data_IF_214144295999
#
_entry.id   IF_214144295999
#
_cell.length_a   1.000
_cell.length_b   1.000
_cell.length_c   1.000
_cell.angle_alpha   90.00
_cell.angle_beta   90.00
_cell.angle_gamma   90.00
#
_symmetry.space_group_name_H-M   'P 1'
#
loop_
_entity.id
_entity.type
_entity.pdbx_description
1 polymer ?
#
# COMPACT_ATOMS: atom_id res chain seq x y z
N UNK A 1 -7.03 24.46 -19.22
CA UNK A 1 -6.08 25.05 -20.00
C UNK A 1 -6.43 25.19 -21.72
N UNK A 2 -7.40 24.58 -22.16
CA UNK A 2 -7.22 24.78 -23.78
C UNK A 2 -7.80 26.24 -23.62
N UNK A 3 -8.86 27.12 -22.84
CA UNK A 3 -9.88 28.52 -22.76
C UNK A 3 -8.60 29.39 -23.20
N UNK A 4 -7.21 29.17 -22.89
CA UNK A 4 -6.81 30.80 -23.83
C UNK A 4 -5.97 30.12 -24.85
N UNK A 5 -5.65 28.96 -25.18
CA UNK A 5 -4.34 28.77 -26.02
C UNK A 5 -5.04 29.16 -27.64
N UNK A 6 -4.04 29.43 -28.29
CA UNK A 6 -4.30 29.31 -29.62
C UNK A 6 -4.31 27.89 -30.07
N UNK A 7 -5.34 27.67 -31.40
CA UNK A 7 -5.11 26.46 -32.15
C UNK A 7 -4.12 25.70 -32.28
N UNK A 8 -2.67 26.49 -32.56
CA UNK A 8 -1.67 25.53 -33.06
C UNK A 8 -1.00 25.02 -31.69
N UNK A 9 -1.05 25.97 -30.56
CA UNK A 9 -0.57 25.54 -28.92
C UNK A 9 -1.40 24.45 -28.68
N UNK A 10 -3.06 24.19 -28.88
CA UNK A 10 -3.85 23.54 -28.41
C UNK A 10 -3.57 21.88 -29.20
N UNK A 11 -2.78 22.18 -30.84
CA UNK A 11 -2.76 21.28 -31.42
C UNK A 11 -1.16 20.13 -31.56
N UNK A 12 -0.30 21.30 -30.52
CA UNK A 12 1.13 20.91 -30.25
C UNK A 12 0.77 19.53 -29.06
N UNK A 13 0.28 20.29 -27.74
CA UNK A 13 -0.45 19.42 -26.86
C UNK A 13 -1.20 18.13 -27.01
N UNK A 14 -2.19 18.36 -28.22
CA UNK A 14 -2.81 17.19 -28.30
C UNK A 14 -1.85 15.94 -29.03
N UNK A 15 -0.97 16.41 -29.87
CA UNK A 15 -0.32 15.87 -30.87
C UNK A 15 0.31 14.64 -29.78
N UNK A 16 0.90 15.04 -28.86
CA UNK A 16 1.52 14.16 -27.65
C UNK A 16 0.66 13.17 -27.16
N UNK A 17 -0.67 13.03 -27.25
CA UNK A 17 -1.23 12.19 -26.01
C UNK A 17 -2.03 11.40 -27.71
N UNK A 18 -2.54 10.23 -27.20
CA UNK A 18 -2.74 8.88 -28.90
C UNK A 18 -4.35 9.60 -28.97
N UNK A 19 -5.23 9.51 -27.75
CA UNK A 19 -6.63 10.29 -28.03
C UNK A 19 -6.32 11.47 -26.52
N UNK A 20 -7.87 12.13 -27.10
CA UNK A 20 -8.04 13.22 -26.25
C UNK A 20 -10.10 12.44 -25.80
N UNK A 21 -9.67 13.25 -24.13
CA UNK A 21 -11.26 12.95 -23.45
C UNK A 21 -12.07 13.91 -23.33
N UNK A 22 -13.14 14.29 -23.36
CA UNK A 22 -13.88 15.82 -23.18
C UNK A 22 -15.31 14.77 -21.99
N UNK A 23 -15.40 15.42 -21.10
CA UNK A 23 -16.64 15.30 -20.18
C UNK A 23 -17.49 15.99 -20.10
N UNK A 24 -19.04 15.65 -20.24
CA UNK A 24 -20.30 16.11 -19.89
C UNK A 24 -20.21 17.47 -19.11
N UNK A 25 -20.51 18.76 -20.06
CA UNK A 25 -20.50 20.07 -19.45
C UNK A 25 -20.77 20.16 -17.70
N UNK A 26 -21.83 19.59 -17.33
CA UNK A 26 -22.18 19.19 -15.85
C UNK A 26 -20.61 19.13 -15.32
N UNK A 27 -19.75 18.20 -15.51
CA UNK A 27 -18.44 17.98 -15.18
C UNK A 27 -17.32 19.21 -14.78
N UNK A 28 -17.66 20.10 -15.57
CA UNK A 28 -17.49 21.34 -15.66
C UNK A 28 -17.61 22.52 -15.19
N UNK A 29 -19.18 22.39 -14.09
CA UNK A 29 -19.63 23.92 -13.31
C UNK A 29 -19.06 24.10 -12.16
N UNK A 30 -17.94 23.81 -11.63
CA UNK A 30 -17.24 24.34 -11.14
C UNK A 30 -16.13 25.34 -11.84
N UNK A 31 -15.96 25.15 -13.22
CA UNK A 31 -15.03 26.27 -13.37
C UNK A 31 -15.61 27.94 -13.59
N UNK A 32 -17.02 27.30 -13.96
CA UNK A 32 -18.31 28.55 -14.32
C UNK A 32 -17.95 29.57 -12.58
N UNK A 33 -18.65 28.75 -11.70
CA UNK A 33 -17.90 28.79 -9.94
C UNK A 33 -16.88 30.17 -10.07
N UNK A 34 -15.77 29.26 -10.12
CA UNK A 34 -14.66 29.82 -10.02
C UNK A 34 -13.93 31.18 -11.21
N UNK A 35 -14.92 31.19 -11.79
CA UNK A 35 -15.04 32.61 -13.56
C UNK A 35 -13.90 32.14 -14.34
N UNK A 36 -13.65 30.61 -14.21
CA UNK A 36 -12.71 30.34 -15.61
C UNK A 36 -13.77 30.67 -17.02
N UNK A 37 -14.76 30.45 -17.02
CA UNK A 37 -15.49 30.61 -17.77
C UNK A 37 -16.78 31.34 -17.33
N UNK A 38 -17.33 32.31 -18.51
CA UNK A 38 -18.34 33.78 -17.92
C UNK A 38 -19.56 33.00 -17.76
N UNK A 39 -19.33 31.82 -18.49
CA UNK A 39 -21.08 31.26 -18.82
C UNK A 39 -20.90 29.75 -19.07
N UNK A 40 -22.06 28.98 -19.50
CA UNK A 40 -22.59 27.62 -20.13
C UNK A 40 -22.34 27.79 -21.32
N UNK A 41 -22.28 29.26 -22.27
CA UNK A 41 -22.20 29.20 -23.55
C UNK A 41 -20.65 29.07 -23.84
N UNK A 42 -19.87 29.76 -23.32
CA UNK A 42 -18.66 29.84 -23.16
C UNK A 42 -17.94 28.65 -22.93
N UNK A 43 -18.14 27.89 -21.95
CA UNK A 43 -17.70 26.68 -21.55
C UNK A 43 -18.30 25.42 -22.87
N UNK A 44 -19.59 25.45 -23.34
CA UNK A 44 -19.90 24.51 -24.44
C UNK A 44 -18.96 25.38 -25.92
N UNK A 45 -18.80 26.50 -26.25
CA UNK A 45 -17.76 27.03 -27.39
C UNK A 45 -16.81 26.27 -27.32
N UNK A 46 -15.54 25.90 -25.68
CA UNK A 46 -14.17 25.35 -25.40
C UNK A 46 -14.63 23.51 -25.61
N UNK A 47 -15.61 23.14 -25.30
CA UNK A 47 -15.67 21.78 -25.66
C UNK A 47 -15.75 21.68 -27.00
N UNK A 48 -16.57 22.36 -27.69
CA UNK A 48 -16.71 22.11 -29.35
C UNK A 48 -14.93 22.39 -29.94
N UNK A 49 -14.56 23.40 -29.24
CA UNK A 49 -12.91 24.10 -29.63
C UNK A 49 -12.20 22.97 -29.39
N UNK A 50 -12.63 21.89 -28.70
CA UNK A 50 -11.29 20.77 -28.11
C UNK A 50 -11.48 19.47 -29.09
N UNK A 51 -13.13 19.67 -29.50
CA UNK A 51 -13.68 18.65 -30.38
C UNK A 51 -12.79 18.74 -31.82
N UNK A 52 -13.06 19.64 -32.57
CA UNK A 52 -12.52 20.09 -33.49
C UNK A 52 -11.09 20.35 -33.91
N UNK A 53 -10.18 20.93 -32.98
CA UNK A 53 -8.57 20.54 -32.91
C UNK A 53 -8.19 19.18 -32.92
N UNK A 54 -9.02 18.58 -31.83
CA UNK A 54 -8.40 16.94 -32.46
C UNK A 54 -8.99 16.13 -33.74
N UNK A 55 -9.89 16.63 -33.96
CA UNK A 55 -10.09 15.81 -35.37
C UNK A 55 -9.50 16.34 -36.16
N UNK A 56 -9.07 17.62 -36.49
CA UNK A 56 -8.57 18.46 -37.49
C UNK A 56 -6.55 17.75 -37.04
N UNK A 57 -6.37 17.71 -35.79
CA UNK A 57 -5.11 17.25 -35.86
C UNK A 57 -5.24 15.55 -36.28
N UNK A 58 -5.93 14.81 -36.76
CA UNK A 58 -6.37 13.23 -36.72
C UNK A 58 -6.27 12.67 -35.77
N UNK A 59 -6.61 12.65 -34.54
CA UNK A 59 -6.16 11.83 -33.35
C UNK A 59 -7.92 12.01 -32.71
N UNK A 60 -8.03 10.50 -32.32
CA UNK A 60 -9.47 10.48 -31.62
C UNK A 60 -9.97 11.22 -30.80
N UNK A 61 -11.10 11.89 -30.23
CA UNK A 61 -11.59 12.63 -29.26
C UNK A 61 -13.10 11.47 -28.79
N UNK A 62 -13.08 11.24 -27.45
CA UNK A 62 -13.95 10.24 -26.88
C UNK A 62 -14.36 11.20 -25.73
N UNK A 63 -16.12 10.77 -25.35
CA UNK A 63 -16.85 11.58 -24.30
C UNK A 63 -16.62 9.84 -23.09
N UNK A 64 -15.93 10.52 -22.23
CA UNK A 64 -15.68 10.02 -20.99
C UNK A 64 -16.42 10.98 -19.72
N UNK A 65 -17.01 9.98 -18.46
CA UNK A 65 -17.93 10.35 -17.54
C UNK A 65 -16.96 10.92 -16.54
N UNK A 66 -15.81 11.11 -16.28
CA UNK A 66 -14.64 11.04 -14.98
C UNK A 66 -15.74 10.70 -13.53
N UNK A 67 -16.02 9.09 -14.11
CA UNK A 67 -17.07 8.81 -12.87
C UNK A 67 -16.33 8.93 -11.47
N UNK A 68 -17.11 9.16 -10.46
CA UNK A 68 -16.73 9.28 -9.16
C UNK A 68 -17.59 8.77 -8.08
N UNK A 69 -18.65 8.57 -8.57
CA UNK A 69 -20.14 8.08 -7.74
C UNK A 69 -20.73 7.16 -8.50
N UNK A 70 -21.68 6.28 -8.10
CA UNK A 70 -23.03 5.51 -9.15
C UNK A 70 -23.92 6.52 -9.14
N UNK A 71 -24.60 6.71 -8.59
CA UNK A 71 -26.07 7.55 -8.51
C UNK A 71 -25.91 9.25 -8.52
N UNK A 72 -26.48 9.67 -9.40
CA UNK A 72 -26.58 11.47 -8.84
C UNK A 72 -26.93 11.81 -7.32
N UNK A 73 -27.31 10.97 -7.19
CA UNK A 73 -27.99 11.86 -5.54
C UNK A 73 -26.50 11.20 -4.46
N UNK A 74 -25.68 10.42 -4.91
CA UNK A 74 -24.90 10.03 -3.72
C UNK A 74 -23.71 10.66 -3.80
N UNK A 75 -23.90 12.39 -5.27
CA UNK A 75 -22.66 13.44 -4.57
C UNK A 75 -22.45 13.86 -3.80
N UNK A 76 -23.63 13.85 -2.31
CA UNK A 76 -23.34 14.56 -1.43
C UNK A 76 -22.40 13.85 -0.40
N UNK A 77 -22.22 12.16 -0.95
CA UNK A 77 -21.05 11.62 0.08
C UNK A 77 -19.58 12.10 -0.56
N UNK A 78 -19.28 11.99 -2.10
CA UNK A 78 -18.19 12.82 -2.51
C UNK A 78 -18.06 14.36 -1.85
N UNK A 79 -19.27 15.43 -1.94
CA UNK A 79 -18.63 16.41 -0.71
C UNK A 79 -18.39 16.31 0.35
N UNK A 80 -19.11 15.51 0.89
CA UNK A 80 -17.95 15.28 2.33
C UNK A 80 -16.47 14.99 2.15
N UNK A 81 -16.39 14.12 1.48
CA UNK A 81 -15.07 13.92 1.29
C UNK A 81 -14.35 14.91 0.67
N UNK A 82 -14.67 15.72 -0.02
CA UNK A 82 -14.12 16.68 -1.12
C UNK A 82 -13.38 17.63 0.08
N UNK A 83 -14.55 17.98 1.08
CA UNK A 83 -14.47 19.00 1.83
C UNK A 83 -13.54 18.83 3.25
N UNK A 84 -12.91 17.23 3.34
CA UNK A 84 -12.50 16.38 4.70
C UNK A 84 -10.96 17.84 4.65
N UNK A 85 -10.39 17.67 5.67
CA UNK A 85 -8.80 18.39 6.14
C UNK A 85 -8.13 17.23 5.60
N UNK A 86 -7.03 17.36 4.62
CA UNK A 86 -6.35 16.50 4.46
C UNK A 86 -5.19 16.09 5.30
N UNK A 87 -4.95 15.33 5.86
CA UNK A 87 -3.71 15.17 6.89
C UNK A 87 -2.67 15.94 6.08
N UNK A 88 -1.71 16.54 7.16
CA UNK A 88 -0.58 17.49 6.40
C UNK A 88 -1.56 18.99 6.16
N UNK A 89 -2.55 19.51 6.33
CA UNK A 89 -3.26 20.40 5.85
C UNK A 89 -3.53 20.98 4.66
N UNK A 90 -3.35 20.12 3.97
CA UNK A 90 -3.81 20.27 2.22
C UNK A 90 -5.60 20.23 2.17
N UNK A 91 -6.02 20.77 0.93
CA UNK A 91 -7.11 20.49 0.63
C UNK A 91 -7.63 20.18 -0.69
N UNK A 92 -8.63 19.97 -0.97
CA UNK A 92 -9.23 18.84 -2.30
C UNK A 92 -9.17 20.17 -3.07
N UNK A 93 -8.82 20.13 -4.38
CA UNK A 93 -8.52 21.59 -5.22
C UNK A 93 -10.56 21.64 -5.25
N UNK A 94 -11.46 20.78 -5.71
CA UNK A 94 -13.09 21.19 -5.57
C UNK A 94 -13.72 21.73 -4.18
N UNK A 95 -12.31 21.62 -2.95
CA UNK A 95 -13.20 22.59 -1.15
C UNK A 95 -12.29 23.74 -1.22
N UNK A 96 -12.41 24.81 -2.52
CA UNK A 96 -12.31 26.39 -2.68
C UNK A 96 -13.84 26.97 -2.03
N UNK A 97 -13.29 28.21 -1.10
CA UNK A 97 -14.43 29.32 -1.29
C UNK A 97 -15.32 29.33 -2.16
N UNK A 98 -14.86 29.79 -3.56
CA UNK A 98 -15.17 29.57 -4.89
C UNK A 98 -16.22 28.96 -4.65
N UNK A 99 -16.39 27.82 -4.57
CA UNK A 99 -17.01 26.36 -5.63
C UNK A 99 -18.21 26.32 -4.49
N UNK A 100 -19.56 26.87 -4.62
CA UNK A 100 -20.63 26.41 -3.66
C UNK A 100 -21.40 24.92 -3.67
N UNK A 101 -20.74 24.40 -5.14
CA UNK A 101 -21.16 23.31 -5.28
C UNK A 101 -20.44 22.06 -6.40
N UNK A 102 -19.99 21.03 -5.73
CA UNK A 102 -18.97 20.52 -6.47
C UNK A 102 -19.75 19.76 -7.68
N UNK A 103 -19.14 19.56 -8.74
CA UNK A 103 -19.82 19.19 -10.21
C UNK A 103 -20.37 17.07 -9.76
N UNK A 104 -21.31 17.29 -11.07
CA UNK A 104 -21.88 15.75 -10.44
C UNK A 104 -20.97 14.63 -11.69
N UNK A 105 -20.11 14.23 -11.08
CA UNK A 105 -19.40 12.86 -11.60
C UNK A 105 -19.83 11.61 -11.51
N UNK A 106 -21.70 11.51 -11.34
CA UNK A 106 -21.95 10.13 -11.33
C UNK A 106 -21.94 9.35 -13.10
N UNK A 107 -21.90 7.72 -12.17
CA UNK A 107 -21.86 6.83 -13.50
C UNK A 107 -23.02 7.22 -14.35
N UNK A 108 -22.49 7.25 -15.61
CA UNK A 108 -23.99 7.46 -16.58
C UNK A 108 -24.04 6.88 -17.57
N UNK A 109 -25.39 6.21 -18.25
CA UNK A 109 -25.41 5.33 -19.31
C UNK A 109 -25.60 5.29 -21.03
N UNK A 110 -25.35 4.99 -21.63
CA UNK A 110 -25.25 5.67 -22.96
C UNK A 110 -25.62 6.55 -23.44
N UNK A 111 -26.96 6.65 -23.20
CA UNK A 111 -28.61 7.39 -23.46
C UNK A 111 -28.40 8.51 -22.75
N UNK A 112 -27.55 8.33 -21.28
CA UNK A 112 -27.45 9.51 -20.67
C UNK A 112 -26.03 10.63 -21.42
N UNK A 113 -25.21 9.81 -21.44
CA UNK A 113 -24.06 10.61 -22.37
C UNK A 113 -24.79 10.91 -23.41
N UNK A 114 -25.54 10.25 -24.41
CA UNK A 114 -25.56 10.83 -25.84
C UNK A 114 -26.59 12.42 -25.62
N UNK A 115 -27.18 12.41 -24.89
CA UNK A 115 -28.25 13.35 -24.00
C UNK A 115 -27.25 14.31 -23.45
N UNK A 116 -26.25 14.53 -22.24
CA UNK A 116 -25.43 14.92 -22.20
C UNK A 116 -24.39 16.15 -23.37
N UNK A 117 -24.61 15.26 -24.25
CA UNK A 117 -23.73 16.40 -25.56
C UNK A 117 -24.89 16.35 -26.52
N UNK A 118 -25.92 16.94 -26.32
CA UNK A 118 -27.15 17.01 -27.03
C UNK A 118 -27.15 18.34 -27.62
N UNK A 119 -25.79 19.41 -27.07
CA UNK A 119 -25.68 20.69 -27.91
C UNK A 119 -24.76 20.42 -28.99
N UNK A 120 -24.42 19.16 -29.63
CA UNK A 120 -23.39 18.73 -30.97
C UNK A 120 -24.46 18.32 -31.62
N UNK A 121 -23.58 17.89 -32.89
CA UNK A 121 -24.40 17.40 -33.87
C UNK A 121 -24.73 16.06 -33.71
N UNK A 122 -25.81 15.48 -34.34
CA UNK A 122 -26.34 14.04 -33.58
C UNK A 122 -24.85 12.67 -34.40
N UNK A 123 -24.50 13.35 -35.48
CA UNK A 123 -22.96 12.48 -36.10
C UNK A 123 -21.78 12.64 -35.40
N UNK A 124 -21.56 13.79 -34.61
CA UNK A 124 -20.46 14.14 -33.82
C UNK A 124 -20.69 13.27 -32.39
N UNK A 125 -21.85 13.37 -31.62
CA UNK A 125 -22.27 12.81 -30.64
C UNK A 125 -22.34 11.41 -30.41
N UNK A 126 -22.61 11.12 -31.39
CA UNK A 126 -22.78 9.66 -31.97
C UNK A 126 -21.02 8.83 -32.42
N UNK A 127 -20.63 9.67 -32.72
CA UNK A 127 -18.79 9.44 -33.08
C UNK A 127 -17.83 9.42 -31.42
N UNK A 128 -17.90 10.48 -30.59
CA UNK A 128 -17.42 10.57 -29.39
C UNK A 128 -17.86 9.61 -27.96
N UNK A 129 -19.53 9.48 -28.61
CA UNK A 129 -20.02 8.69 -27.00
C UNK A 129 -19.96 6.90 -27.55
N UNK A 130 -19.78 6.98 -28.55
CA UNK A 130 -19.92 5.26 -29.00
C UNK A 130 -18.97 4.71 -30.09
N UNK A 131 -18.45 5.72 -31.25
CA UNK A 131 -17.86 4.92 -32.08
C UNK A 131 -16.54 5.09 -31.52
N UNK A 132 -16.31 6.00 -31.44
CA UNK A 132 -14.25 6.22 -30.92
C UNK A 132 -14.37 5.39 -29.88
N UNK A 133 -14.87 5.36 -28.53
CA UNK A 133 -14.54 4.60 -27.26
C UNK A 133 -14.35 2.97 -28.04
N UNK A 134 -15.31 2.35 -28.79
CA UNK A 134 -15.25 1.10 -29.61
C UNK A 134 -13.68 0.90 -30.13
N UNK A 135 -13.40 2.36 -31.12
CA UNK A 135 -12.19 2.11 -31.74
C UNK A 135 -10.62 2.07 -30.89
N UNK A 136 -10.91 2.58 -29.71
CA UNK A 136 -9.74 2.45 -28.43
C UNK A 136 -9.89 1.13 -28.27
N UNK A 137 -10.84 0.68 -27.64
CA UNK A 137 -10.85 -0.80 -27.29
C UNK A 137 -10.57 -1.63 -28.75
N UNK A 138 -10.83 -1.60 -29.86
CA UNK A 138 -10.21 -2.43 -30.89
C UNK A 138 -8.99 -2.22 -31.04
N UNK A 139 -8.24 -1.09 -30.53
CA UNK A 139 -6.59 -0.72 -30.65
C UNK A 139 -5.69 -1.51 -29.20
N UNK A 140 -6.33 -2.04 -28.35
CA UNK A 140 -5.94 -2.42 -27.72
C UNK A 140 -5.60 -3.97 -27.85
N UNK A 141 -4.04 -4.39 -27.23
CA UNK A 141 -3.40 -5.99 -28.06
C UNK A 141 -2.89 -6.36 -26.87
N UNK A 142 -3.21 -7.42 -26.49
CA UNK A 142 -2.42 -8.57 -25.78
C UNK A 142 -1.21 -8.32 -25.60
N UNK A 143 -0.54 -8.14 -25.05
CA UNK A 143 0.97 -7.78 -24.68
C UNK A 143 2.03 -8.92 -23.49
N UNK A 144 2.94 -9.05 -23.84
CA UNK A 144 3.54 -9.56 -23.05
C UNK A 144 4.86 -8.21 -22.06
N UNK A 145 3.75 -7.83 -21.28
CA UNK A 145 4.27 -6.64 -20.62
C UNK A 145 5.84 -6.87 -19.98
N UNK A 146 6.25 -8.25 -19.40
CA UNK A 146 7.47 -7.92 -18.67
C UNK A 146 8.31 -9.29 -18.74
N UNK A 147 9.23 -9.55 -18.27
CA UNK A 147 10.40 -10.92 -18.00
C UNK A 147 9.87 -11.54 -18.14
N UNK A 148 9.69 -12.49 -18.01
CA UNK A 148 9.20 -14.12 -17.68
C UNK A 148 9.56 -14.52 -16.59
N UNK A 149 8.98 -14.39 -15.24
CA UNK A 149 9.82 -14.59 -14.05
C UNK A 149 9.43 -15.65 -13.82
N UNK A 150 8.14 -16.62 -14.37
CA UNK A 150 7.21 -17.61 -14.07
C UNK A 150 6.53 -17.69 -12.77
N UNK A 151 6.07 -16.50 -13.09
CA UNK A 151 4.72 -15.81 -12.00
C UNK A 151 5.62 -15.37 -10.78
N UNK A 152 6.83 -15.57 -10.28
CA UNK A 152 7.59 -15.05 -9.04
C UNK A 152 7.84 -13.57 -9.45
N UNK A 153 7.37 -12.78 -8.26
CA UNK A 153 8.09 -11.01 -8.36
C UNK A 153 9.84 -11.31 -8.36
N UNK A 154 10.40 -10.83 -9.54
CA UNK A 154 11.89 -10.12 -8.87
C UNK A 154 12.12 -9.81 -8.29
N UNK A 155 12.88 -10.46 -7.37
CA UNK A 155 13.80 -9.68 -5.91
C UNK A 155 15.27 -9.91 -6.19
N UNK A 156 16.14 -8.48 -6.08
CA UNK A 156 17.34 -8.70 -6.19
C UNK A 156 17.57 -9.34 -5.22
N UNK A 157 19.38 -9.93 -5.33
CA UNK A 157 19.82 -10.56 -4.51
C UNK A 157 20.69 -9.00 -3.55
N UNK A 158 20.31 -9.20 -2.15
CA UNK A 158 21.15 -8.27 -1.52
C UNK A 158 22.17 -9.30 -0.03
N UNK A 159 23.26 -8.74 -0.11
CA UNK A 159 24.44 -9.87 -0.05
C UNK A 159 23.88 -9.57 1.60
N UNK A 160 24.11 -10.71 2.69
CA UNK A 160 23.49 -10.56 4.36
C UNK A 160 22.30 -9.79 4.40
N UNK A 161 21.47 -9.62 3.74
CA UNK A 161 19.91 -9.19 3.79
C UNK A 161 19.28 -9.77 5.34
N UNK A 162 19.63 -10.99 5.33
CA UNK A 162 18.90 -12.00 6.61
C UNK A 162 19.53 -11.26 7.79
N UNK A 163 20.88 -11.46 7.66
CA UNK A 163 21.88 -10.54 9.30
C UNK A 163 21.35 -9.13 9.11
N UNK A 164 21.10 -8.65 8.08
CA UNK A 164 21.12 -7.23 8.11
C UNK A 164 19.63 -6.82 8.79
N UNK A 165 18.70 -7.23 8.15
CA UNK A 165 17.17 -7.57 8.72
C UNK A 165 17.23 -7.85 10.37
N UNK A 166 17.50 -8.47 10.63
CA UNK A 166 18.17 -9.44 12.10
C UNK A 166 18.83 -8.14 13.01
N UNK A 167 19.70 -7.56 12.61
CA UNK A 167 20.53 -6.68 13.52
C UNK A 167 19.57 -5.43 13.36
N UNK A 168 19.03 -4.95 12.53
CA UNK A 168 18.44 -3.12 12.22
C UNK A 168 17.39 -3.49 13.50
N UNK A 169 16.19 -5.22 13.26
CA UNK A 169 14.93 -5.29 14.16
C UNK A 169 15.58 -5.10 16.03
N UNK A 170 16.51 -5.68 15.96
CA UNK A 170 17.59 -6.00 17.59
C UNK A 170 17.59 -4.85 18.27
N UNK A 171 18.57 -4.35 17.27
CA UNK A 171 19.46 -3.14 17.81
C UNK A 171 18.29 -2.06 18.13
N UNK A 172 17.26 -1.78 17.23
CA UNK A 172 15.90 -0.77 17.67
C UNK A 172 14.84 -1.52 18.91
N UNK A 173 14.69 -2.90 18.91
CA UNK A 173 13.91 -3.24 20.05
C UNK A 173 14.53 -3.00 21.07
N UNK A 174 15.97 -3.38 21.12
CA UNK A 174 16.62 -3.07 22.45
C UNK A 174 16.64 -1.93 23.01
N UNK A 175 16.73 -0.96 22.05
CA UNK A 175 17.12 0.35 22.68
C UNK A 175 15.75 1.13 23.22
N UNK A 176 14.22 0.34 22.56
CA UNK A 176 13.06 0.53 23.28
C UNK A 176 12.73 -0.23 24.56
N UNK A 177 13.17 -1.02 24.36
CA UNK A 177 12.39 -2.48 25.38
C UNK A 177 13.57 -2.95 26.53
N UNK A 178 14.64 -3.02 26.13
CA UNK A 178 15.92 -2.61 27.21
C UNK A 178 16.76 -4.28 26.60
N UNK A 179 17.77 -4.42 27.27
CA UNK A 179 18.47 -5.97 26.86
C UNK A 179 18.70 -6.68 28.10
N UNK A 180 18.29 -8.12 28.20
CA UNK A 180 17.30 -8.94 27.40
C UNK A 180 15.89 -8.04 27.30
N UNK A 181 15.45 -8.61 25.85
CA UNK A 181 13.89 -8.32 25.59
C UNK A 181 12.80 -8.84 26.29
N UNK A 182 12.08 -8.08 26.77
CA UNK A 182 10.65 -9.15 26.89
C UNK A 182 9.97 -10.06 26.65
N UNK A 183 9.72 -11.22 27.18
CA UNK A 183 9.87 -12.22 26.61
C UNK A 183 8.45 -11.86 24.78
N UNK A 184 7.54 -11.23 25.33
CA UNK A 184 6.32 -11.32 24.69
C UNK A 184 7.11 -10.09 23.29
N UNK A 185 8.03 -9.42 23.58
CA UNK A 185 8.64 -8.82 22.75
C UNK A 185 9.97 -9.32 21.54
N UNK A 186 10.57 -10.75 22.29
CA UNK A 186 10.68 -11.60 21.61
C UNK A 186 10.15 -12.94 21.12
N UNK A 187 9.15 -13.18 21.32
CA UNK A 187 8.13 -13.99 20.70
C UNK A 187 7.43 -13.46 19.16
N UNK A 188 6.81 -11.82 19.59
CA UNK A 188 6.70 -10.82 18.22
C UNK A 188 7.68 -11.22 17.18
N UNK A 189 8.53 -10.92 17.69
CA UNK A 189 9.65 -10.36 16.55
C UNK A 189 9.89 -11.58 16.02
N UNK A 190 10.24 -13.01 16.76
CA UNK A 190 10.31 -14.43 15.65
C UNK A 190 9.44 -14.60 15.33
N UNK A 191 8.32 -14.40 15.82
CA UNK A 191 6.95 -14.83 14.43
C UNK A 191 6.88 -14.03 13.49
N UNK A 192 7.25 -12.65 13.55
CA UNK A 192 7.01 -11.98 12.45
C UNK A 192 7.98 -12.15 11.17
N UNK A 193 9.51 -12.51 11.88
CA UNK A 193 10.81 -12.84 11.13
C UNK A 193 11.17 -14.44 10.38
N UNK A 194 10.14 -15.46 11.41
CA UNK A 194 10.49 -16.83 10.84
C UNK A 194 8.69 -17.81 10.65
N UNK A 195 7.99 -16.98 11.34
CA UNK A 195 6.56 -17.32 11.26
C UNK A 195 6.38 -18.42 12.51
N UNK A 196 4.74 -19.18 12.63
CA UNK A 196 4.31 -19.43 13.89
C UNK A 196 4.82 -20.73 13.73
N UNK A 197 5.60 -21.53 12.95
CA UNK A 197 5.75 -22.76 12.66
C UNK A 197 7.50 -22.70 13.90
N UNK A 198 8.09 -22.01 13.42
CA UNK A 198 9.08 -21.72 14.60
C UNK A 198 8.64 -21.97 16.13
N UNK A 199 8.43 -21.23 16.38
CA UNK A 199 7.28 -20.85 17.88
C UNK A 199 6.69 -22.48 18.18
N UNK A 200 5.44 -22.94 17.55
CA UNK A 200 5.32 -24.29 17.68
C UNK A 200 6.50 -25.33 18.24
N UNK A 201 7.49 -25.33 16.67
CA UNK A 201 8.41 -26.77 16.92
C UNK A 201 8.62 -26.08 18.35
N UNK A 202 9.71 -24.87 18.58
CA UNK A 202 10.32 -24.86 20.61
C UNK A 202 9.17 -25.30 21.39
N UNK A 203 7.79 -25.04 21.16
CA UNK A 203 6.80 -24.88 22.36
C UNK A 203 6.99 -26.89 22.70
N UNK A 204 6.84 -26.96 21.34
CA UNK A 204 7.13 -28.97 21.42
C UNK A 204 8.58 -29.18 21.91
N UNK A 205 9.70 -29.14 21.57
CA UNK A 205 11.00 -29.78 22.60
C UNK A 205 11.03 -28.88 23.59
N UNK A 206 10.24 -27.99 24.21
CA UNK A 206 10.11 -27.35 25.43
C UNK A 206 9.35 -28.04 26.44
N UNK A 207 7.97 -28.65 25.61
CA UNK A 207 6.87 -29.67 26.23
C UNK A 207 7.42 -31.38 26.46
N UNK A 208 8.92 -32.04 25.27
CA UNK A 208 9.11 -32.90 26.27
C UNK A 208 9.75 -33.12 27.64
N UNK A 209 10.04 -31.85 28.27
CA UNK A 209 10.73 -31.33 29.17
C UNK A 209 10.16 -31.65 30.42
N UNK A 210 10.23 -32.17 31.40
CA UNK A 210 9.09 -32.74 33.01
C UNK A 210 9.38 -31.33 33.23
N UNK A 211 8.99 -29.98 33.17
CA UNK A 211 9.50 -28.76 34.09
C UNK A 211 8.15 -27.95 34.18
N UNK A 212 7.93 -27.53 35.80
CA UNK A 212 6.74 -26.44 35.79
C UNK A 212 6.81 -25.42 34.43
N UNK A 213 5.78 -25.31 34.86
CA UNK A 213 5.00 -24.09 33.91
C UNK A 213 6.32 -22.70 33.83
N UNK A 214 6.39 -22.46 35.13
CA UNK A 214 7.06 -21.31 35.26
C UNK A 214 8.63 -21.62 34.53
N UNK A 215 9.12 -22.67 35.11
CA UNK A 215 10.68 -23.03 34.45
C UNK A 215 10.20 -23.42 32.41
N UNK A 216 9.23 -23.99 32.18
CA UNK A 216 9.04 -24.27 31.00
C UNK A 216 8.98 -22.56 30.38
N UNK A 217 7.94 -21.96 30.68
CA UNK A 217 8.56 -20.30 29.92
C UNK A 217 10.15 -19.80 29.73
N UNK A 218 10.75 -20.13 30.96
CA UNK A 218 12.05 -19.47 30.98
C UNK A 218 12.54 -20.24 30.04
N UNK A 219 12.31 -21.26 29.89
CA UNK A 219 13.30 -22.38 29.20
C UNK A 219 12.71 -22.19 27.66
N UNK A 220 11.74 -22.08 27.68
CA UNK A 220 11.15 -21.48 25.73
C UNK A 220 11.54 -19.76 25.31
N UNK A 221 11.66 -18.67 26.14
CA UNK A 221 12.46 -17.88 26.26
C UNK A 221 14.06 -17.90 25.80
N UNK A 222 14.69 -18.85 26.58
CA UNK A 222 16.02 -19.21 26.63
C UNK A 222 15.99 -19.94 25.17
N UNK A 223 15.52 -21.05 25.08
CA UNK A 223 15.78 -21.73 23.59
C UNK A 223 15.52 -20.81 22.51
N UNK A 224 14.45 -20.50 22.74
CA UNK A 224 13.70 -19.36 20.82
C UNK A 224 14.94 -17.96 21.17
N UNK A 225 15.86 -17.22 22.21
CA UNK A 225 16.72 -16.35 22.17
C UNK A 225 18.08 -17.02 21.30
N UNK A 226 17.90 -18.22 21.68
CA UNK A 226 19.70 -18.52 21.32
C UNK A 226 19.34 -19.01 19.49
N UNK A 227 17.86 -20.35 19.65
CA UNK A 227 17.85 -20.04 17.97
C UNK A 227 18.08 -18.99 16.87
N UNK A 228 17.14 -18.03 17.84
CA UNK A 228 17.73 -16.62 16.77
C UNK A 228 18.77 -16.11 16.87
N UNK A 229 19.87 -15.87 17.95
CA UNK A 229 20.92 -15.30 17.77
C UNK A 229 22.24 -16.14 16.94
N UNK A 230 21.77 -17.51 16.71
CA UNK A 230 22.55 -18.60 15.96
C UNK A 230 22.24 -18.26 14.58
N UNK A 231 21.06 -17.91 14.52
CA UNK A 231 20.84 -17.55 12.89
C UNK A 231 20.31 -18.04 12.38
N UNK A 232 19.74 -17.75 11.06
CA UNK A 232 18.89 -18.38 10.47
C UNK A 232 19.20 -19.97 9.97
N UNK A 233 20.00 -20.44 9.29
CA UNK A 233 20.43 -21.88 9.37
C UNK A 233 20.45 -22.66 10.18
N UNK A 234 20.58 -21.80 11.53
CA UNK A 234 19.86 -22.92 12.85
C UNK A 234 18.55 -23.06 13.19
N UNK A 235 17.44 -22.05 12.57
CA UNK A 235 15.97 -22.22 12.47
C UNK A 235 15.75 -22.84 11.10
N UNK A 236 15.86 -23.10 9.91
CA UNK A 236 16.07 -24.41 8.90
C UNK A 236 16.26 -25.57 9.62
N UNK A 237 17.68 -25.68 10.06
CA UNK A 237 18.03 -27.42 10.58
C UNK A 237 16.63 -27.22 11.60
N UNK A 238 16.26 -26.80 12.66
CA UNK A 238 14.97 -27.20 13.50
C UNK A 238 13.96 -27.18 13.02
N UNK A 239 13.43 -26.50 12.65
CA UNK A 239 12.43 -26.39 11.54
C UNK A 239 12.12 -28.32 10.62
N UNK A 240 13.02 -28.07 9.97
CA UNK A 240 13.57 -29.51 9.11
C UNK A 240 13.43 -30.57 10.07
N UNK A 241 14.30 -31.05 11.18
CA UNK A 241 14.04 -32.01 11.73
C UNK A 241 12.50 -32.37 12.07
N UNK A 242 11.49 -31.41 12.98
CA UNK A 242 10.43 -31.48 13.12
C UNK A 242 9.57 -32.00 12.09
N UNK A 243 10.51 -31.17 10.43
CA UNK A 243 9.06 -32.02 9.35
C UNK A 243 9.52 -33.26 9.11
N UNK A 244 10.38 -33.46 9.48
CA UNK A 244 10.57 -34.89 9.22
C UNK A 244 10.41 -35.90 9.96
N UNK A 245 10.27 -35.65 11.19
CA UNK A 245 9.48 -36.45 12.52
C UNK A 245 7.94 -36.47 12.02
N UNK A 246 7.77 -35.59 11.30
CA UNK A 246 6.38 -35.87 11.33
C UNK A 246 5.98 -35.94 9.90
N UNK A 247 6.65 -36.00 8.86
CA UNK A 247 6.44 -36.87 7.63
C UNK A 247 8.02 -37.23 7.14
N UNK A 248 7.82 -38.81 7.24
CA UNK A 248 9.13 -39.91 7.06
C UNK A 248 9.59 -39.68 5.49
N UNK A 249 8.49 -39.20 4.89
CA UNK A 249 8.84 -39.49 3.09
C UNK A 249 9.28 -38.13 2.39
N UNK A 250 9.47 -37.32 3.32
CA UNK A 250 10.34 -35.72 2.96
C UNK A 250 11.92 -36.18 3.13
N UNK A 251 12.54 -35.97 1.85
CA UNK A 251 13.85 -36.30 1.55
C UNK A 251 14.47 -34.67 1.20
N UNK A 252 16.10 -35.06 2.18
CA UNK A 252 17.01 -33.95 1.46
C UNK A 252 16.92 -32.86 0.53
N UNK A 253 16.61 -33.63 -0.67
CA UNK A 253 15.96 -33.28 -1.98
C UNK A 253 15.18 -32.04 -1.71
N UNK A 254 13.88 -32.55 -1.12
CA UNK A 254 13.16 -31.38 -0.88
C UNK A 254 13.26 -30.14 0.24
N UNK A 255 14.16 -30.22 0.99
CA UNK A 255 13.74 -29.34 2.00
C UNK A 255 14.06 -27.91 1.92
N UNK A 256 15.19 -27.29 0.72
CA UNK A 256 14.90 -25.85 0.14
C UNK A 256 13.55 -25.58 0.07
N UNK A 257 12.73 -26.27 -0.64
CA UNK A 257 11.79 -26.28 -1.36
C UNK A 257 10.10 -26.32 -0.04
N UNK A 258 10.32 -27.12 0.97
CA UNK A 258 9.34 -27.51 1.86
C UNK A 258 9.46 -26.06 2.81
N UNK A 259 11.00 -25.72 3.46
CA UNK A 259 10.46 -24.91 4.31
C UNK A 259 10.52 -23.70 3.77
N UNK A 260 10.83 -23.18 2.12
CA UNK A 260 10.40 -21.66 2.20
C UNK A 260 8.73 -21.84 1.63
N UNK A 261 8.39 -23.01 1.69
CA UNK A 261 6.99 -22.91 1.86
C UNK A 261 6.36 -23.34 3.13
N UNK A 262 6.97 -23.81 4.03
CA UNK A 262 6.41 -24.07 5.77
C UNK A 262 6.68 -22.94 6.30
N UNK A 263 8.05 -22.51 6.15
CA UNK A 263 8.33 -21.19 7.00
C UNK A 263 7.88 -19.78 6.31
N UNK A 264 7.13 -19.05 7.42
CA UNK A 264 6.48 -17.42 7.12
C UNK A 264 7.24 -16.69 7.73
N UNK A 265 6.76 -15.27 7.84
CA UNK A 265 7.30 -14.24 8.29
C UNK A 265 8.05 -13.59 6.97
N UNK A 266 8.99 -12.48 7.94
CA UNK A 266 9.82 -11.61 6.74
C UNK A 266 11.04 -12.53 6.01
N UNK A 267 12.07 -13.13 6.84
CA UNK A 267 13.13 -14.09 6.47
C UNK A 267 12.81 -15.31 6.28
N UNK A 268 11.86 -16.34 6.97
CA UNK A 268 11.02 -17.56 6.75
C UNK A 268 10.46 -17.59 5.18
N UNK A 269 9.68 -16.57 4.88
CA UNK A 269 9.41 -16.18 3.65
C UNK A 269 10.09 -15.64 2.44
N UNK A 270 11.09 -15.06 3.13
CA UNK A 270 11.55 -14.58 1.97
C UNK A 270 11.69 -13.03 1.02
N UNK A 271 11.54 -12.36 2.30
CA UNK A 271 10.73 -10.86 1.82
C UNK A 271 12.00 -10.44 2.76
N UNK A 272 13.25 -10.32 2.95
CA UNK A 272 13.98 -9.98 4.21
C UNK A 272 14.80 -8.71 3.19
N UNK A 273 14.74 -9.05 1.44
CA UNK A 273 15.51 -8.36 0.78
C UNK A 273 14.63 -6.73 0.26
N UNK A 274 13.01 -7.20 0.26
CA UNK A 274 12.09 -6.26 0.10
C UNK A 274 11.57 -5.33 1.14
N UNK A 275 12.02 -5.91 2.16
CA UNK A 275 11.74 -4.98 3.36
C UNK A 275 13.17 -4.06 3.76
N UNK A 276 14.44 -4.61 3.25
CA UNK A 276 15.49 -3.95 3.54
C UNK A 276 15.86 -2.90 2.11
N UNK A 277 15.18 -3.33 0.53
CA UNK A 277 14.39 -1.50 0.06
C UNK A 277 14.12 -1.08 0.66
N UNK A 278 12.58 -0.98 1.20
CA UNK A 278 11.89 -0.48 1.98
C UNK A 278 12.68 0.34 2.99
N UNK A 279 13.30 -0.04 3.95
CA UNK A 279 13.60 0.61 4.87
C UNK A 279 14.87 1.50 4.28
N UNK A 280 15.44 1.21 3.49
CA UNK A 280 16.73 2.13 2.62
C UNK A 280 15.84 2.93 1.78
N UNK A 281 14.80 3.23 1.47
CA UNK A 281 14.42 4.23 0.83
C UNK A 281 13.40 4.88 1.62
N UNK A 282 12.47 4.63 2.98
CA UNK A 282 12.31 5.42 3.78
C UNK A 282 13.31 6.29 4.38
N UNK A 283 14.05 5.66 4.57
CA UNK A 283 15.20 6.42 5.70
C UNK A 283 16.31 7.61 5.00
N UNK A 284 16.44 7.18 3.39
CA UNK A 284 16.68 8.15 2.51
C UNK A 284 15.72 9.34 2.28
N UNK A 285 14.58 9.20 2.38
CA UNK A 285 13.75 10.16 1.94
C UNK A 285 13.58 11.05 2.94
N UNK A 286 13.37 10.44 4.63
CA UNK A 286 13.94 10.99 5.67
C UNK A 286 15.12 11.86 5.78
N UNK A 287 16.12 11.12 5.41
CA UNK A 287 17.65 11.93 5.56
C UNK A 287 17.16 13.61 4.68
N UNK A 288 16.57 13.33 3.45
CA UNK A 288 16.39 14.60 2.66
C UNK A 288 15.43 15.92 3.16
N UNK A 289 14.97 15.30 3.73
CA UNK A 289 14.04 15.81 5.11
C UNK A 289 12.37 16.07 4.34
N UNK A 290 12.00 14.90 3.42
CA UNK A 290 10.92 14.41 3.08
C UNK A 290 9.85 13.49 4.18
N UNK A 291 8.97 13.31 4.95
CA UNK A 291 8.30 12.52 5.71
C UNK A 291 7.51 11.64 4.59
N UNK A 292 7.76 10.13 4.99
CA UNK A 292 7.01 9.15 4.53
C UNK A 292 6.33 8.62 5.34
N UNK A 293 4.60 8.63 5.39
CA UNK A 293 4.00 7.91 5.94
C UNK A 293 3.72 6.81 5.45
N UNK A 294 3.33 6.00 6.32
CA UNK A 294 2.75 4.33 6.26
C UNK A 294 1.27 4.30 5.44
N UNK A 295 1.46 3.25 4.85
CA UNK A 295 -0.25 2.82 4.45
C UNK A 295 -0.28 1.30 4.35
N UNK A 296 -1.71 1.22 4.77
CA UNK A 296 -2.20 -0.19 4.28
C UNK A 296 -1.64 -1.07 5.82
N UNK A 297 -1.36 -2.52 5.14
CA UNK A 297 -0.45 -3.83 6.41
C UNK A 297 0.26 -3.35 6.62
N UNK A 298 1.62 -2.45 6.47
CA UNK A 298 2.40 -2.32 7.12
C UNK A 298 2.59 -1.91 8.44
N UNK A 299 1.74 -1.11 8.46
CA UNK A 299 0.99 -0.53 10.09
C UNK A 299 1.20 -1.33 11.28
N UNK A 300 1.22 -2.90 10.59
CA UNK A 300 0.57 -4.40 11.58
C UNK A 300 1.60 -4.80 11.85
N UNK A 301 2.64 -4.59 10.93
CA UNK A 301 4.03 -5.10 11.26
C UNK A 301 4.98 -4.69 12.35
N UNK A 302 5.27 -5.14 13.87
CA UNK A 302 6.04 -5.12 14.40
C UNK A 302 7.32 -4.92 14.23
N UNK A 303 8.15 -5.35 13.55
CA UNK A 303 9.53 -5.59 12.33
C UNK A 303 9.38 -4.63 11.57
N UNK A 304 8.54 -4.16 11.06
CA UNK A 304 8.72 -2.93 9.97
C UNK A 304 8.77 -1.69 10.77
N UNK A 305 8.27 -1.52 12.01
CA UNK A 305 8.47 -0.54 13.10
C UNK A 305 9.75 -0.18 13.51
N UNK A 306 10.05 -1.81 13.72
CA UNK A 306 11.68 -1.83 14.40
C UNK A 306 12.31 -1.38 13.73
N UNK A 307 12.32 -1.47 12.20
CA UNK A 307 13.29 -0.99 10.69
C UNK A 307 12.94 0.36 10.81
N UNK A 308 12.49 0.61 11.34
CA UNK A 308 11.46 2.04 10.79
C UNK A 308 11.67 2.73 9.16
N UNK A 309 10.30 1.47 8.88
CA UNK A 309 9.83 1.73 7.84
C UNK A 309 8.57 2.55 8.11
N UNK A 310 7.84 2.43 8.92
CA UNK A 310 6.44 2.58 9.37
C UNK A 310 6.79 3.31 10.79
N UNK A 311 6.02 4.23 11.29
CA UNK A 311 5.93 5.18 12.55
C UNK A 311 4.97 4.50 13.05
N UNK A 312 3.91 3.34 12.64
CA UNK A 312 2.65 2.63 13.69
C UNK A 312 3.33 1.55 14.34
N UNK A 313 3.30 1.79 15.80
CA UNK A 313 3.56 0.62 16.58
C UNK A 313 2.30 -0.18 17.19
N UNK A 314 2.04 -1.59 16.53
CA UNK A 314 1.12 -2.47 16.27
C UNK A 314 1.00 -3.30 18.06
N UNK A 315 1.83 -3.23 18.10
CA UNK A 315 1.44 -3.82 19.77
C UNK A 315 0.06 -3.37 20.67
N UNK A 316 -0.04 -4.40 21.62
CA UNK A 316 -1.51 -3.68 22.49
C UNK A 316 -0.63 -2.11 23.03
N UNK A 317 -1.83 -1.27 23.35
CA UNK A 317 -1.59 -0.40 24.56
C UNK A 317 -0.29 -0.66 25.69
N UNK A 318 0.61 -0.06 25.95
CA UNK A 318 1.85 -0.49 26.50
C UNK A 318 2.25 1.52 27.53
N UNK A 319 2.80 1.38 28.55
CA UNK A 319 3.71 2.32 28.86
C UNK A 319 5.17 1.62 28.88
N UNK A 320 6.01 2.93 28.72
CA UNK A 320 7.45 2.65 28.44
C UNK A 320 8.38 3.38 28.53
N UNK A 321 8.97 3.30 29.62
CA UNK A 321 9.98 3.78 30.16
C UNK A 321 10.84 4.25 29.20
N UNK A 322 11.30 5.93 29.35
CA UNK A 322 12.15 6.61 28.57
C UNK A 322 13.81 6.16 29.08
N UNK A 323 14.05 6.21 30.05
CA UNK A 323 14.83 6.05 30.67
C UNK A 323 15.94 5.43 30.27
N UNK A 324 17.10 5.25 29.73
CA UNK A 324 18.10 4.26 29.29
C UNK A 324 18.63 3.18 30.55
N UNK A 325 18.39 3.64 31.53
CA UNK A 325 19.11 2.44 32.24
C UNK A 325 17.12 1.59 33.09
N UNK A 326 16.25 1.96 32.28
CA UNK A 326 14.95 1.65 33.32
C UNK A 326 14.57 0.17 32.33
N UNK A 327 14.31 1.06 30.83
CA UNK A 327 13.22 0.75 29.64
C UNK A 327 12.18 -0.42 30.35
N UNK A 328 11.89 -0.41 31.44
CA UNK A 328 10.26 -0.97 31.51
C UNK A 328 9.27 -0.96 30.94
N UNK A 329 8.44 -1.85 30.37
CA UNK A 329 7.43 -1.28 29.39
C UNK A 329 6.45 -2.71 30.60
N UNK A 330 5.11 -2.06 30.28
CA UNK A 330 3.95 -2.95 30.80
C UNK A 330 2.92 -2.74 30.26
N UNK A 331 2.33 -3.49 29.48
CA UNK A 331 1.33 -3.49 28.57
C UNK A 331 -0.45 -3.91 29.22
N UNK A 332 -1.21 -3.56 28.87
CA UNK A 332 -2.76 -2.39 29.69
C UNK A 332 -3.57 -3.36 28.90
N UNK A 333 -4.74 -3.81 29.52
CA UNK A 333 -5.77 -4.09 28.88
C UNK A 333 -6.87 -2.58 28.59
N UNK A 334 -8.45 -3.06 27.70
CA UNK A 334 -9.03 -2.35 27.73
C UNK A 334 -9.53 -1.75 29.16
N UNK A 335 -9.57 -2.08 30.21
CA UNK A 335 -9.97 -1.80 31.75
C UNK A 335 -9.02 -0.87 32.42
N UNK A 336 -7.35 -0.61 31.50
CA UNK A 336 -6.12 0.22 32.04
C UNK A 336 -5.38 -0.59 33.07
N UNK A 337 -5.56 -2.20 33.11
CA UNK A 337 -4.87 -3.36 34.28
C UNK A 337 -3.54 -3.68 33.21
N UNK A 338 -2.44 -3.95 33.81
CA UNK A 338 -1.19 -5.08 33.18
C UNK A 338 -2.04 -6.35 32.61
N UNK A 339 -1.56 -6.17 31.55
CA UNK A 339 -2.37 -7.86 30.77
C UNK A 339 -0.87 -8.65 31.03
N UNK A 340 0.68 -7.90 30.92
CA UNK A 340 1.87 -9.31 31.34
C UNK A 340 2.77 -8.83 32.45
N UNK A 341 2.56 -9.71 33.07
CA UNK A 341 4.01 -9.35 34.25
C UNK A 341 5.04 -9.66 33.55
N UNK A 342 5.87 -8.50 33.60
CA UNK A 342 7.16 -8.43 32.95
C UNK A 342 8.08 -9.38 34.08
N UNK A 343 8.27 -11.00 33.58
CA UNK A 343 9.28 -11.36 34.02
C UNK A 343 10.76 -10.94 33.85
N UNK A 344 11.28 -10.07 35.33
CA UNK A 344 12.88 -10.08 35.34
C UNK A 344 13.35 -11.52 35.53
#
# INVERSE_FOLDING_TARGET
>A
EARSKADEELTNIINFYDYVEVQPPECYDHLIQMHDFDNEEQLLENIKKVIRVTKDSGKLIVATGDVHHLKREDKIYREIIVNQKVPGGGRHPLAKSDITEIPSNHFRTTDEMMENFAFLDEEVRKEIVITNPNKILDMVEEIEVIIDTGGIPFSPAIDRSVETVTELVYTKASSWYGDPLPFNIEERIAKELYGDLLIDVIKKEVAKKDLSEEEAEKELYRRLHEVIITGFDQVKDLVWEDLKENDPELTDADREKTLKKKLGGVIGGGFDVIYLIAQKLVKHSNDDGYLVGSRGSVGSSFVATMMGITEVNPLPAHYLCRNEECKYSEFINENGEAMVKNIQ
#
